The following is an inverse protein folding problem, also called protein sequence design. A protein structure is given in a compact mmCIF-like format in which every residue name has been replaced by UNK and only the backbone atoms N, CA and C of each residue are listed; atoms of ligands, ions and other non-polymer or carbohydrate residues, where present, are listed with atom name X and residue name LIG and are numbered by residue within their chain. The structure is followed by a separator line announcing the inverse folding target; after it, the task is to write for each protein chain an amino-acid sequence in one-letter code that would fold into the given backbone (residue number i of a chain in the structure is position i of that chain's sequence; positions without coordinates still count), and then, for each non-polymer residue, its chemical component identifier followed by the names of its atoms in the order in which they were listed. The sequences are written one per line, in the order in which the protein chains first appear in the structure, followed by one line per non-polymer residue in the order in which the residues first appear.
data_IF_546900980506
#
_entry.id   IF_546900980506
#
_cell.length_a   1.000
_cell.length_b   1.000
_cell.length_c   1.000
_cell.angle_alpha   90.00
_cell.angle_beta   90.00
_cell.angle_gamma   90.00
#
_symmetry.space_group_name_H-M   'P 1'
#
loop_
_entity.id
_entity.type
_entity.pdbx_description
1 polymer ?
#
# COMPACT_ATOMS: atom_id res chain seq x y z
N UNK A 1 5.63 -0.43 23.95
CA UNK A 1 5.71 0.46 22.58
C UNK A 1 5.13 1.28 22.00
N UNK A 2 3.91 1.64 21.60
CA UNK A 2 3.07 2.60 20.93
C UNK A 2 3.00 3.35 22.07
N UNK A 3 2.66 3.23 23.95
CA UNK A 3 2.95 4.29 24.69
C UNK A 3 4.80 5.15 24.78
N UNK A 4 5.14 4.64 23.84
CA UNK A 4 6.45 5.05 24.22
C UNK A 4 6.79 5.76 23.05
N UNK A 5 6.32 5.49 22.20
CA UNK A 5 6.55 6.35 20.92
C UNK A 5 5.40 7.69 20.89
N UNK A 6 4.16 7.81 21.92
CA UNK A 6 3.07 8.67 22.04
C UNK A 6 4.05 10.12 22.61
N UNK A 7 4.38 9.50 24.01
CA UNK A 7 4.95 9.88 24.95
C UNK A 7 6.10 11.15 24.19
N UNK A 8 7.24 10.23 23.61
CA UNK A 8 8.10 10.67 22.36
C UNK A 8 7.83 11.83 21.53
N UNK A 9 6.38 11.45 21.16
CA UNK A 9 5.79 12.64 20.13
C UNK A 9 5.67 13.69 20.46
N UNK A 10 5.08 13.54 21.65
CA UNK A 10 4.44 14.75 23.21
C UNK A 10 5.58 15.70 23.30
N UNK A 11 6.84 15.03 23.43
CA UNK A 11 7.91 15.71 23.78
C UNK A 11 8.44 16.73 22.78
N UNK A 12 8.72 15.74 21.69
CA UNK A 12 9.34 16.53 20.63
C UNK A 12 8.38 17.67 20.20
N UNK A 13 7.19 17.83 19.93
CA UNK A 13 5.98 19.12 19.81
C UNK A 13 6.03 19.95 20.88
N UNK A 14 6.46 19.47 21.98
CA UNK A 14 6.36 20.35 23.15
C UNK A 14 4.98 21.18 23.55
N UNK A 15 3.88 19.73 23.37
CA UNK A 15 2.68 19.71 23.40
C UNK A 15 2.00 19.93 24.96
N UNK A 16 1.43 20.82 25.51
CA UNK A 16 1.38 21.29 26.97
C UNK A 16 0.20 20.35 27.55
N UNK A 17 0.84 19.68 28.64
CA UNK A 17 -0.02 18.20 29.36
C UNK A 17 -1.37 18.46 29.42
N UNK A 18 -1.89 19.83 29.68
CA UNK A 18 -3.31 20.53 29.56
C UNK A 18 -4.36 20.95 28.14
N UNK A 19 -3.51 20.52 27.39
CA UNK A 19 -4.18 20.83 25.93
C UNK A 19 -5.04 19.73 25.95
N UNK A 20 -5.91 20.18 25.58
CA UNK A 20 -7.37 19.11 24.87
C UNK A 20 -7.00 18.86 23.31
N UNK A 21 -6.30 19.41 22.38
CA UNK A 21 -5.99 18.88 21.32
C UNK A 21 -4.60 17.91 21.04
N UNK A 22 -4.00 17.40 22.29
CA UNK A 22 -2.99 16.73 22.53
C UNK A 22 -3.12 15.45 21.68
N UNK A 23 -4.10 14.52 22.25
CA UNK A 23 -4.27 13.12 21.72
C UNK A 23 -4.69 12.91 20.27
N UNK A 24 -5.81 14.27 19.80
CA UNK A 24 -5.87 14.53 18.66
C UNK A 24 -4.92 14.87 17.44
N UNK A 25 -3.58 15.59 18.18
CA UNK A 25 -2.61 15.85 17.36
C UNK A 25 -1.52 14.40 16.94
N UNK A 26 -2.02 13.92 17.84
CA UNK A 26 -0.97 12.77 17.88
C UNK A 26 -1.67 11.56 17.45
N UNK A 27 -2.89 11.33 17.40
CA UNK A 27 -3.29 10.35 16.75
C UNK A 27 -3.62 10.85 14.78
N UNK A 28 -3.81 12.01 14.75
CA UNK A 28 -3.82 12.55 13.12
C UNK A 28 -1.78 12.25 12.77
N UNK A 29 -0.73 12.53 13.37
CA UNK A 29 0.30 12.20 13.23
C UNK A 29 0.88 11.13 12.89
N UNK A 30 0.04 10.05 13.59
CA UNK A 30 0.05 8.46 13.68
C UNK A 30 -0.54 8.23 12.27
N UNK A 31 -1.53 8.62 12.01
CA UNK A 31 -2.54 8.06 10.73
C UNK A 31 -1.70 9.02 9.59
N UNK A 32 -2.00 10.08 9.25
CA UNK A 32 -1.31 10.73 8.37
C UNK A 32 -0.38 11.47 7.96
N UNK A 33 1.06 11.04 9.13
CA UNK A 33 2.36 11.70 8.88
C UNK A 33 2.54 12.87 9.28
N UNK A 34 3.11 13.34 9.19
CA UNK A 34 4.04 14.87 9.57
C UNK A 34 3.19 15.99 8.97
N UNK A 35 2.51 15.86 7.57
CA UNK A 35 1.90 16.91 6.88
C UNK A 35 0.80 17.09 7.70
N UNK A 36 0.09 16.47 8.78
CA UNK A 36 -0.61 16.32 9.17
C UNK A 36 -0.40 17.61 10.38
N UNK A 37 0.52 18.00 11.11
CA UNK A 37 1.05 19.09 11.56
C UNK A 37 0.18 20.69 11.02
N UNK A 38 0.16 21.02 9.76
CA UNK A 38 -0.36 21.96 9.21
C UNK A 38 -1.84 22.36 9.69
N UNK A 39 -2.85 21.38 10.00
CA UNK A 39 -3.50 21.86 10.63
C UNK A 39 -3.66 22.05 12.11
N UNK A 40 -2.29 21.95 12.81
CA UNK A 40 -2.22 22.21 14.14
C UNK A 40 -0.99 22.98 13.97
N UNK A 41 -0.53 24.18 13.59
CA UNK A 41 -0.08 25.24 13.56
C UNK A 41 0.08 26.21 14.53
N UNK A 42 -1.43 26.41 14.99
CA UNK A 42 -1.52 27.36 16.11
C UNK A 42 -1.31 26.62 17.25
N UNK A 43 -1.32 25.23 17.62
CA UNK A 43 -1.58 24.72 19.03
C UNK A 43 -0.09 24.06 18.96
N UNK A 44 0.84 24.50 18.55
CA UNK A 44 2.32 24.34 18.15
C UNK A 44 3.05 25.46 18.44
N UNK A 45 3.84 25.58 19.27
CA UNK A 45 5.00 26.36 19.64
C UNK A 45 5.90 26.75 18.35
N UNK A 46 5.71 28.13 17.77
CA UNK A 46 6.18 28.88 16.41
C UNK A 46 7.85 27.84 16.00
N UNK A 47 7.97 28.15 17.17
CA UNK A 47 9.64 27.73 16.86
C UNK A 47 9.85 25.97 16.52
N UNK A 48 9.16 25.28 17.81
CA UNK A 48 9.43 23.68 17.06
C UNK A 48 8.38 23.51 15.83
N UNK A 49 7.14 23.91 15.89
CA UNK A 49 6.72 23.92 14.45
C UNK A 49 7.52 23.93 13.31
N UNK A 50 8.61 24.89 13.11
CA UNK A 50 9.47 25.12 11.62
C UNK A 50 10.54 24.57 12.13
N UNK A 51 10.85 24.00 13.03
CA UNK A 51 12.02 23.37 13.37
C UNK A 51 11.56 21.58 12.72
N UNK A 52 10.60 21.11 13.33
CA UNK A 52 9.81 20.26 13.00
C UNK A 52 9.65 19.69 11.38
N UNK A 53 9.11 20.91 10.81
CA UNK A 53 8.76 20.87 9.28
C UNK A 53 9.67 21.52 8.30
N UNK A 54 11.36 21.54 9.46
CA UNK A 54 11.93 21.63 7.92
C UNK A 54 12.88 20.91 7.94
N UNK A 55 12.61 20.29 6.71
CA UNK A 55 13.80 19.13 5.84
C UNK A 55 13.44 17.82 6.53
N UNK A 56 14.23 16.62 6.07
CA UNK A 56 13.99 15.43 6.42
C UNK A 56 14.72 14.68 7.98
N UNK A 57 15.56 15.39 8.00
CA UNK A 57 16.84 14.93 8.78
C UNK A 57 16.45 15.47 10.00
N UNK A 58 15.17 15.35 11.09
CA UNK A 58 14.87 16.06 11.97
C UNK A 58 14.27 14.79 13.16
N UNK A 59 14.31 15.07 14.56
CA UNK A 59 14.04 13.87 15.30
C UNK A 59 12.57 13.81 15.24
N UNK A 60 11.50 14.51 14.49
CA UNK A 60 9.86 13.96 14.35
C UNK A 60 10.18 12.86 13.21
N UNK A 61 11.11 12.76 12.23
CA UNK A 61 10.93 12.53 11.07
C UNK A 61 11.68 11.07 11.28
N UNK A 62 12.75 11.11 12.37
CA UNK A 62 13.51 9.76 12.33
C UNK A 62 12.42 9.11 13.58
N UNK A 63 11.50 9.62 14.07
CA UNK A 63 10.99 9.26 15.25
C UNK A 63 9.63 8.05 14.35
N UNK A 64 8.90 9.31 13.24
CA UNK A 64 8.01 8.49 12.38
C UNK A 64 8.71 7.34 11.53
N UNK A 65 9.23 7.60 10.84
CA UNK A 65 10.02 6.53 9.99
C UNK A 65 10.33 5.22 11.20
N UNK A 66 10.76 5.25 12.45
CA UNK A 66 10.67 3.85 13.15
C UNK A 66 9.35 3.75 13.77
N UNK A 67 8.61 4.30 13.80
CA UNK A 67 7.00 4.20 13.94
C UNK A 67 6.56 3.20 13.08
N UNK A 68 6.74 3.82 11.68
CA UNK A 68 5.84 3.40 10.69
C UNK A 68 6.55 1.98 10.23
N UNK A 69 7.81 1.80 10.51
CA UNK A 69 8.91 0.79 10.44
C UNK A 69 8.88 -0.96 11.06
N UNK A 70 8.62 -0.03 12.32
CA UNK A 70 7.73 -1.14 13.56
C UNK A 70 6.39 -1.73 13.53
N UNK A 71 5.22 -0.55 12.76
CA UNK A 71 3.56 -0.75 13.01
C UNK A 71 3.94 -2.14 11.53
N UNK A 72 4.42 -1.83 10.48
CA UNK A 72 4.54 -2.85 9.51
C UNK A 72 4.49 -4.04 9.89
N UNK A 73 6.23 -4.25 10.48
CA UNK A 73 6.54 -5.66 11.28
C UNK A 73 5.35 -6.10 12.07
N UNK A 74 4.88 -5.55 13.01
CA UNK A 74 3.74 -5.60 13.79
C UNK A 74 2.71 -6.24 13.50
N UNK A 75 1.58 -5.50 11.99
CA UNK A 75 0.92 -5.54 11.46
C UNK A 75 0.96 -7.02 10.66
N UNK A 76 1.91 -6.79 10.10
CA UNK A 76 2.36 -7.59 8.81
C UNK A 76 2.77 -9.22 9.06
N UNK A 77 3.80 -9.42 10.09
CA UNK A 77 5.00 -10.38 10.51
C UNK A 77 4.17 -11.73 10.88
N UNK A 78 2.96 -11.91 11.38
CA UNK A 78 1.92 -13.11 11.66
C UNK A 78 1.74 -13.59 9.93
N UNK A 79 0.69 -12.59 9.55
CA UNK A 79 0.02 -12.56 8.28
C UNK A 79 0.71 -12.86 6.67
N UNK A 80 1.71 -12.00 6.74
CA UNK A 80 2.44 -11.43 5.60
C UNK A 80 3.86 -11.52 5.94
N UNK A 81 4.39 -12.93 6.48
CA UNK A 81 5.76 -13.06 6.64
C UNK A 81 6.74 -12.43 5.48
N UNK A 82 6.37 -12.88 4.42
CA UNK A 82 7.05 -12.66 2.76
C UNK A 82 6.96 -11.32 2.98
N UNK A 83 6.60 -10.69 2.61
CA UNK A 83 6.73 -8.65 3.00
C UNK A 83 7.35 -8.01 3.69
N UNK A 84 7.46 -9.01 5.13
CA UNK A 84 8.72 -8.29 6.06
C UNK A 84 9.83 -9.19 5.49
N UNK A 85 10.04 -10.18 5.08
CA UNK A 85 11.46 -10.53 4.23
C UNK A 85 11.78 -9.49 3.58
N UNK A 86 10.90 -9.53 2.34
CA UNK A 86 11.30 -8.36 1.51
C UNK A 86 11.47 -7.61 1.51
N UNK A 87 10.87 -6.45 2.83
CA UNK A 87 11.10 -5.15 3.46
C UNK A 87 12.84 -5.02 3.72
N UNK A 88 12.90 -5.96 4.42
CA UNK A 88 14.62 -6.57 5.13
C UNK A 88 15.29 -6.70 4.49
N UNK A 89 15.39 -7.70 2.77
CA UNK A 89 16.01 -7.65 1.79
C UNK A 89 16.56 -6.34 0.96
N UNK A 90 15.11 -5.02 1.18
CA UNK A 90 15.06 -4.01 0.71
C UNK A 90 16.03 -3.01 1.04
N UNK A 91 16.41 -3.55 2.44
CA UNK A 91 17.25 -2.43 3.30
C UNK A 91 18.28 -2.75 2.83
N UNK A 92 18.35 -3.82 3.53
CA UNK A 92 19.85 -4.79 3.29
C UNK A 92 20.28 -3.98 1.78
N UNK A 93 19.72 -4.32 0.41
CA UNK A 93 20.09 -4.28 -0.65
C UNK A 93 19.92 -2.81 -1.42
N UNK A 94 18.97 -2.47 -1.42
CA UNK A 94 18.92 -0.58 -1.51
C UNK A 94 18.03 0.14 -0.53
N UNK A 95 18.90 0.15 0.31
CA UNK A 95 18.99 0.97 1.42
C UNK A 95 17.88 2.34 1.20
N UNK A 96 18.58 3.02 -0.16
CA UNK A 96 17.93 4.37 -0.43
C UNK A 96 17.11 4.04 -1.05
N UNK A 97 16.27 3.26 -1.67
CA UNK A 97 15.10 3.25 -2.17
C UNK A 97 13.67 2.78 -0.85
N UNK A 98 14.51 1.55 -0.21
CA UNK A 98 14.10 1.69 1.43
C UNK A 98 13.53 2.98 1.88
N UNK A 99 14.90 3.53 2.36
CA UNK A 99 14.48 4.56 3.28
C UNK A 99 13.97 6.18 2.19
N UNK A 100 13.79 5.83 1.03
CA UNK A 100 12.66 7.00 0.53
C UNK A 100 11.22 6.87 0.82
N UNK A 101 10.62 5.42 0.75
CA UNK A 101 9.27 4.80 0.77
C UNK A 101 8.65 5.05 2.40
N UNK A 102 10.28 4.96 3.37
CA UNK A 102 9.49 4.96 4.76
C UNK A 102 9.75 6.75 4.79
N UNK A 103 10.68 7.51 4.34
CA UNK A 103 10.49 8.69 4.48
C UNK A 103 9.17 9.08 4.17
N UNK A 104 8.70 9.14 2.61
CA UNK A 104 7.34 9.37 2.35
C UNK A 104 6.12 8.77 3.35
N UNK A 105 6.43 7.47 3.57
CA UNK A 105 5.14 7.21 4.59
C UNK A 105 5.23 8.22 5.89
N UNK A 106 6.50 8.45 6.84
CA UNK A 106 6.26 9.01 8.03
C UNK A 106 6.02 10.47 7.46
N UNK A 107 5.86 11.16 6.45
CA UNK A 107 5.74 12.29 5.86
C UNK A 107 4.24 12.60 5.23
N UNK A 108 3.77 11.50 5.28
CA UNK A 108 2.43 11.74 4.49
C UNK A 108 1.09 10.88 4.96
N UNK A 109 1.94 9.69 5.38
CA UNK A 109 0.59 8.95 6.08
C UNK A 109 0.35 7.48 5.51
N UNK A 110 -0.93 7.77 5.49
CA UNK A 110 -1.94 6.54 4.97
C UNK A 110 -2.18 7.25 3.23
N UNK A 111 -2.14 8.33 3.50
CA UNK A 111 -2.67 9.25 2.01
C UNK A 111 -2.14 8.47 0.50
N UNK A 112 -0.81 7.66 0.24
CA UNK A 112 -0.17 6.82 -0.75
C UNK A 112 -0.74 5.22 -0.21
N UNK A 113 -0.92 5.07 0.75
CA UNK A 113 -1.29 3.48 1.36
C UNK A 113 -2.59 2.91 0.43
N UNK A 114 -3.46 4.11 -0.10
CA UNK A 114 -4.84 3.21 -0.54
C UNK A 114 -5.29 2.76 0.75
N UNK A 115 -6.22 1.68 -0.39
CA UNK A 115 -6.90 0.84 0.67
C UNK A 115 -6.07 -0.94 0.62
N UNK A 116 -5.11 -1.04 0.71
CA UNK A 116 -3.91 -2.14 0.77
C UNK A 116 -2.51 -1.50 1.26
N UNK A 117 -2.11 -1.41 2.03
CA UNK A 117 -0.68 -0.74 2.31
C UNK A 117 0.27 -1.72 1.73
N UNK A 118 0.14 -2.82 1.86
CA UNK A 118 1.13 -4.09 1.22
C UNK A 118 1.49 -3.25 -0.07
N UNK A 119 0.25 -3.69 -0.96
CA UNK A 119 0.39 -3.45 -2.43
C UNK A 119 1.03 -2.34 -2.43
N UNK A 120 0.57 -0.93 -1.95
CA UNK A 120 1.16 0.69 -2.34
C UNK A 120 2.60 0.43 -1.84
N UNK A 121 3.18 0.00 -0.81
CA UNK A 121 4.95 0.11 -0.67
C UNK A 121 5.12 -1.09 -1.44
N UNK A 122 4.67 -2.08 -1.57
CA UNK A 122 5.58 -2.65 -3.03
C UNK A 122 5.35 -1.99 -4.22
N UNK A 123 4.61 -1.14 -4.50
CA UNK A 123 4.72 -0.19 -5.75
C UNK A 123 5.22 0.55 -5.59
N UNK A 124 5.70 1.15 -4.94
CA UNK A 124 6.38 2.46 -3.99
C UNK A 124 8.12 2.15 -4.43
N UNK A 125 8.34 0.89 -3.55
CA UNK A 125 9.82 0.36 -3.70
C UNK A 125 9.51 -0.07 -5.13
N UNK A 126 9.49 -0.92 -5.86
CA UNK A 126 9.29 -1.47 -7.28
C UNK A 126 9.64 -0.26 -8.25
N UNK A 127 8.90 0.63 -8.07
CA UNK A 127 8.86 1.88 -8.77
C UNK A 127 9.70 3.56 -8.38
N UNK A 128 10.94 3.32 -8.00
CA UNK A 128 11.78 3.70 -7.46
C UNK A 128 11.61 5.26 -7.87
N UNK A 129 11.62 5.06 -9.27
CA UNK A 129 11.63 6.65 -10.07
C UNK A 129 10.57 7.56 -9.94
N UNK A 130 9.11 7.03 -10.09
CA UNK A 130 8.22 7.56 -10.15
C UNK A 130 7.70 8.45 -9.28
N UNK A 131 8.82 8.81 -8.68
CA UNK A 131 8.54 10.60 -7.59
C UNK A 131 9.43 11.76 -7.80
N UNK A 132 10.28 11.28 -8.81
CA UNK A 132 11.49 12.81 -8.50
C UNK A 132 11.11 14.10 -9.06
N UNK A 133 9.76 13.49 -9.80
CA UNK A 133 9.02 15.32 -10.56
C UNK A 133 7.47 14.72 -10.45
N UNK A 134 7.97 13.40 -11.70
CA UNK A 134 6.55 12.29 -12.53
C UNK A 134 5.67 12.50 -11.41
N UNK A 135 5.17 11.71 -10.07
CA UNK A 135 4.16 11.82 -9.43
C UNK A 135 3.89 13.29 -8.68
N UNK A 136 4.18 14.32 -9.25
CA UNK A 136 3.65 16.19 -8.99
C UNK A 136 2.73 16.00 -10.16
N UNK A 137 3.07 15.57 -11.29
CA UNK A 137 2.65 15.66 -12.58
C UNK A 137 1.29 14.47 -12.41
N UNK A 138 -0.05 15.13 -11.90
CA UNK A 138 -1.05 14.66 -12.16
C UNK A 138 -0.87 13.00 -12.33
N UNK A 139 -1.49 12.49 -11.35
CA UNK A 139 -2.04 11.19 -11.00
C UNK A 139 -1.44 10.07 -12.03
N UNK A 140 -0.34 9.62 -12.54
CA UNK A 140 0.40 8.46 -12.54
C UNK A 140 0.59 7.31 -11.87
N UNK A 141 1.20 7.33 -10.49
CA UNK A 141 0.74 6.61 -9.54
C UNK A 141 -0.45 5.90 -9.32
N UNK A 142 -1.77 6.88 -9.36
CA UNK A 142 -2.81 6.75 -9.09
C UNK A 142 -3.59 5.70 -10.25
N UNK A 143 -3.44 6.16 -11.16
CA UNK A 143 -3.77 5.80 -12.85
C UNK A 143 -3.01 4.23 -12.87
N UNK A 144 -1.47 4.30 -12.52
CA UNK A 144 -1.05 2.98 -12.27
C UNK A 144 -1.47 1.40 -11.37
N UNK A 145 -2.29 2.09 -10.42
CA UNK A 145 -2.94 1.65 -9.18
C UNK A 145 -4.13 1.00 -9.37
N UNK A 146 -4.86 1.69 -10.32
CA UNK A 146 -6.17 1.75 -10.40
C UNK A 146 -5.92 0.60 -11.65
N UNK A 147 -5.11 1.00 -12.67
CA UNK A 147 -5.12 0.10 -13.98
C UNK A 147 -4.80 -1.55 -13.27
N UNK A 148 -3.66 -1.46 -12.65
CA UNK A 148 -3.10 -2.92 -12.06
C UNK A 148 -4.01 -3.48 -11.52
N UNK A 149 -4.85 -3.05 -10.04
CA UNK A 149 -6.02 -3.63 -9.67
C UNK A 149 -6.90 -3.74 -10.26
N UNK A 150 -7.34 -3.47 -11.66
CA UNK A 150 -8.57 -3.59 -12.33
C UNK A 150 -8.02 -4.40 -13.72
N UNK A 151 -7.28 -4.57 -13.79
CA UNK A 151 -6.71 -5.24 -15.13
C UNK A 151 -5.45 -5.61 -15.53
N UNK A 152 -5.11 -5.97 -13.88
CA UNK A 152 -4.06 -7.42 -14.04
C UNK A 152 -2.17 -6.44 -14.03
N UNK A 153 -1.47 -7.71 -14.33
CA UNK A 153 -0.05 -7.54 -14.63
C UNK A 153 -0.21 -6.76 -16.11
N UNK A 154 -1.09 -7.21 -17.06
CA UNK A 154 -0.72 -6.97 -18.31
C UNK A 154 -0.92 -5.74 -18.70
N UNK A 155 -1.67 -5.40 -17.60
CA UNK A 155 -1.61 -3.71 -17.97
C UNK A 155 -0.42 -2.57 -17.86
N UNK A 156 -0.07 -3.02 -17.34
CA UNK A 156 1.97 -2.59 -16.50
C UNK A 156 2.45 -2.27 -18.01
N UNK A 157 2.47 -3.31 -19.40
CA UNK A 157 3.25 -2.77 -20.41
C UNK A 157 2.41 -1.54 -20.80
N UNK A 158 1.38 -0.73 -20.58
CA UNK A 158 0.97 0.69 -20.82
C UNK A 158 1.84 1.48 -19.78
N UNK A 159 2.50 1.42 -18.95
CA UNK A 159 3.37 2.03 -18.34
C UNK A 159 4.79 2.09 -18.42
N UNK A 160 5.30 0.76 -19.22
CA UNK A 160 6.59 0.40 -19.66
C UNK A 160 7.59 1.60 -19.31
N UNK A 161 7.60 2.19 -20.53
CA UNK A 161 8.23 3.63 -20.91
C UNK A 161 8.58 4.44 -19.22
N UNK A 162 8.21 4.30 -18.15
CA UNK A 162 8.20 4.85 -16.94
C UNK A 162 8.56 3.77 -16.01
N UNK A 163 8.66 2.57 -16.47
CA UNK A 163 9.14 1.19 -15.49
C UNK A 163 10.56 0.84 -16.24
N UNK A 164 11.53 0.88 -14.76
CA UNK A 164 12.77 -0.19 -15.70
C UNK A 164 12.85 -1.35 -16.50
N UNK A 165 12.99 -1.33 -17.35
CA UNK A 165 12.64 -2.73 -18.03
C UNK A 165 12.94 -4.23 -17.37
N UNK A 166 13.86 -4.05 -16.46
CA UNK A 166 14.28 -5.31 -15.54
C UNK A 166 13.39 -5.46 -14.36
N UNK A 167 12.89 -4.50 -14.45
CA UNK A 167 11.46 -4.76 -13.15
C UNK A 167 10.23 -5.30 -13.97
N UNK A 168 9.83 -4.57 -15.18
CA UNK A 168 9.24 -5.75 -16.10
C UNK A 168 8.89 -6.62 -16.00
N UNK A 169 10.21 -6.98 -16.83
CA UNK A 169 10.63 -8.41 -17.06
C UNK A 169 10.48 -9.07 -15.87
N UNK A 170 10.75 -9.14 -14.08
CA UNK A 170 10.10 -9.94 -13.32
C UNK A 170 8.83 -9.77 -13.27
N UNK A 171 8.17 -8.73 -13.36
CA UNK A 171 6.62 -8.45 -12.82
C UNK A 171 5.57 -9.65 -13.96
N UNK A 172 6.32 -9.59 -15.24
CA UNK A 172 5.51 -10.12 -15.83
C UNK A 172 5.64 -11.71 -16.09
N UNK A 173 6.58 -11.84 -15.89
CA UNK A 173 7.55 -13.40 -16.12
C UNK A 173 7.10 -14.33 -14.77
N UNK A 174 6.50 -14.08 -14.18
CA UNK A 174 6.54 -14.60 -12.42
C UNK A 174 5.25 -14.52 -11.42
N UNK A 175 4.91 -15.52 -11.34
CA UNK A 175 3.78 -16.07 -10.33
C UNK A 175 4.33 -16.15 -8.78
N UNK A 176 5.91 -15.65 -8.96
CA UNK A 176 6.39 -15.55 -7.51
C UNK A 176 6.69 -14.15 -7.46
N UNK A 177 6.78 -13.05 -8.52
CA UNK A 177 7.30 -11.73 -8.13
C UNK A 177 6.63 -11.23 -6.80
N UNK A 178 7.11 -10.45 -6.30
CA UNK A 178 6.77 -9.81 -5.16
C UNK A 178 5.43 -9.01 -4.97
N UNK A 179 4.86 -8.14 -6.43
CA UNK A 179 3.73 -7.64 -6.68
C UNK A 179 2.87 -8.77 -7.53
N UNK A 180 3.14 -10.03 -7.92
CA UNK A 180 2.17 -11.09 -7.82
C UNK A 180 1.63 -11.72 -6.44
N UNK A 181 2.40 -11.60 -5.37
CA UNK A 181 1.72 -11.75 -4.05
C UNK A 181 1.27 -10.83 -3.48
N UNK A 182 1.47 -9.42 -3.43
CA UNK A 182 0.75 -8.43 -3.60
C UNK A 182 -0.78 -8.22 -3.65
N UNK A 183 -0.83 -8.23 -5.03
CA UNK A 183 -1.82 -8.49 -5.75
C UNK A 183 -2.65 -10.14 -4.97
N UNK A 184 -2.29 -10.88 -5.36
CA UNK A 184 -2.97 -11.66 -4.27
C UNK A 184 -3.37 -11.57 -3.42
N UNK A 185 -2.59 -11.08 -2.60
CA UNK A 185 -3.07 -10.97 -1.05
C UNK A 185 -4.58 -9.24 -1.69
N UNK A 186 -4.15 -8.55 -2.36
CA UNK A 186 -5.08 -7.41 -2.26
C UNK A 186 -6.70 -8.05 -2.86
N UNK A 187 -6.96 -8.99 -3.81
CA UNK A 187 -7.76 -9.45 -4.48
C UNK A 187 -8.37 -10.98 -3.58
N UNK A 188 -7.88 -11.37 -2.85
CA UNK A 188 -8.08 -12.26 -1.94
C UNK A 188 -9.44 -11.98 -1.23
N UNK A 189 -9.31 -11.07 -0.40
CA UNK A 189 -10.73 -10.66 0.45
C UNK A 189 -12.39 -10.80 -0.42
N UNK A 190 -12.01 -9.90 -1.55
CA UNK A 190 -12.73 -9.31 -2.61
C UNK A 190 -13.65 -10.51 -3.38
N UNK A 191 -12.49 -10.99 -3.80
CA UNK A 191 -13.01 -12.61 -4.62
C UNK A 191 -13.70 -12.90 -4.02
N UNK A 192 -13.05 -13.83 -2.37
CA UNK A 192 -13.77 -14.68 -1.76
C UNK A 192 -15.37 -14.15 -1.07
N UNK A 193 -15.35 -12.81 -0.84
CA UNK A 193 -16.58 -12.32 -0.55
C UNK A 193 -17.30 -13.12 -1.45
N UNK A 194 -17.10 -12.45 -3.29
CA UNK A 194 -18.01 -12.68 -4.17
C UNK A 194 -18.65 -14.62 -4.86
N UNK A 195 -17.40 -14.84 -4.00
CA UNK A 195 -18.34 -16.30 -4.27
C UNK A 195 -18.30 -16.88 -3.23
N UNK A 196 -18.83 -15.93 -2.07
CA UNK A 196 -19.67 -16.57 -0.95
C UNK A 196 -20.74 -16.03 -1.21
N UNK A 197 -20.62 -14.76 -2.18
CA UNK A 197 -22.08 -14.13 -1.86
C UNK A 197 -22.98 -15.21 -3.25
N UNK A 198 -22.16 -15.82 -4.11
CA UNK A 198 -22.67 -16.25 -5.36
C UNK A 198 -23.05 -18.25 -5.33
N UNK A 199 -22.52 -18.13 -3.80
CA UNK A 199 -22.50 -19.66 -3.40
C UNK A 199 -21.88 -20.76 -4.16
N UNK A 200 -20.56 -19.90 -4.73
CA UNK A 200 -19.40 -20.82 -5.28
C UNK A 200 -18.59 -21.40 -4.27
N UNK A 201 -18.56 -22.68 -4.58
CA UNK A 201 -18.04 -23.68 -3.89
C UNK A 201 -16.52 -23.81 -4.13
N UNK A 202 -15.72 -23.60 -3.54
CA UNK A 202 -13.93 -23.92 -3.70
C UNK A 202 -13.47 -25.30 -3.58
N UNK A 203 -14.24 -25.72 -5.02
CA UNK A 203 -13.71 -26.96 -5.66
C UNK A 203 -12.47 -27.06 -6.28
N UNK A 204 -11.60 -28.38 -6.61
CA UNK A 204 -10.23 -28.35 -7.02
C UNK A 204 -9.44 -26.64 -7.00
N UNK A 205 -9.64 -26.05 -5.84
CA UNK A 205 -8.44 -24.90 -5.84
C UNK A 205 -8.64 -24.18 -6.81
N UNK A 206 -10.26 -23.96 -6.95
CA UNK A 206 -10.78 -22.70 -8.12
C UNK A 206 -10.19 -21.57 -7.66
N UNK A 207 -10.44 -20.68 -6.05
CA UNK A 207 -10.33 -19.87 -5.34
C UNK A 207 -8.59 -19.41 -5.79
N UNK A 208 -7.71 -20.26 -5.73
CA UNK A 208 -6.31 -19.99 -6.12
C UNK A 208 -6.43 -19.52 -7.35
N UNK A 209 -6.89 -20.88 -8.71
CA UNK A 209 -6.98 -20.79 -9.90
C UNK A 209 -7.41 -19.39 -10.27
N UNK A 210 -8.51 -18.77 -9.70
CA UNK A 210 -9.17 -17.64 -9.83
C UNK A 210 -8.83 -16.17 -9.35
N UNK A 211 -7.86 -16.58 -8.66
CA UNK A 211 -6.63 -15.41 -8.16
C UNK A 211 -5.73 -15.21 -9.20
N UNK A 212 -5.13 -16.64 -9.39
CA UNK A 212 -3.91 -16.32 -10.49
C UNK A 212 -4.27 -15.55 -11.61
N UNK A 213 -5.40 -15.92 -11.77
CA UNK A 213 -5.89 -15.25 -13.25
C UNK A 213 -6.13 -13.70 -13.11
N UNK A 214 -6.92 -13.51 -11.78
CA UNK A 214 -7.25 -11.83 -11.92
C UNK A 214 -6.02 -11.54 -11.38
N UNK A 215 -4.99 -11.92 -10.97
CA UNK A 215 -3.63 -10.92 -10.91
C UNK A 215 -3.06 -10.71 -12.26
N UNK A 216 -3.14 -12.02 -13.07
CA UNK A 216 -2.62 -11.78 -14.42
C UNK A 216 -3.39 -11.07 -15.42
N UNK A 217 -4.82 -11.17 -15.15
CA UNK A 217 -5.76 -10.83 -16.73
C UNK A 217 -6.56 -9.42 -16.11
N UNK A 218 -6.51 -9.22 -14.89
CA UNK A 218 -7.67 -8.82 -14.05
C UNK A 218 -8.87 -9.35 -13.39
N UNK A 219 -9.70 -8.69 -13.31
CA UNK A 219 -11.26 -9.01 -12.98
C UNK A 219 -11.62 -9.69 -14.06
N UNK A 220 -11.68 -8.48 -15.12
CA UNK A 220 -12.84 -9.52 -15.53
C UNK A 220 -12.46 -10.53 -16.91
N UNK A 221 -11.32 -10.37 -16.89
CA UNK A 221 -10.85 -11.76 -18.19
C UNK A 221 -9.95 -12.87 -16.96
N UNK A 222 -9.40 -12.50 -15.98
CA UNK A 222 -9.36 -13.58 -15.05
C UNK A 222 -10.43 -14.48 -14.59
N UNK A 223 -11.82 -13.62 -14.37
CA UNK A 223 -12.92 -14.82 -14.33
C UNK A 223 -13.36 -15.53 -15.02
N UNK A 224 -12.98 -14.67 -16.40
CA UNK A 224 -13.54 -15.40 -17.84
C UNK A 224 -12.87 -17.13 -17.71
N UNK A 225 -11.23 -16.63 -17.78
CA UNK A 225 -10.40 -17.79 -17.67
C UNK A 225 -11.17 -19.21 -16.54
N UNK A 226 -11.43 -19.42 -15.97
CA UNK A 226 -12.46 -20.48 -15.14
C UNK A 226 -13.96 -20.06 -15.35
N UNK A 227 -14.24 -20.36 -16.40
CA UNK A 227 -15.81 -20.50 -16.87
C UNK A 227 -16.65 -21.99 -16.85
N UNK A 228 -15.35 -22.29 -17.59
CA UNK A 228 -15.46 -24.32 -17.56
C UNK A 228 -15.73 -24.70 -16.06
N UNK A 229 -14.98 -24.16 -15.36
CA UNK A 229 -15.35 -24.75 -14.12
C UNK A 229 -15.86 -24.35 -12.96
N UNK A 230 -16.97 -23.28 -13.52
CA UNK A 230 -18.19 -22.74 -12.86
C UNK A 230 -19.34 -23.53 -13.65
N UNK A 231 -20.38 -23.92 -12.57
CA UNK A 231 -21.88 -23.61 -13.43
C UNK A 231 -22.23 -22.53 -13.97
N UNK A 232 -22.85 -22.38 -15.06
CA UNK A 232 -22.84 -21.47 -16.08
C UNK A 232 -23.64 -20.37 -15.35
N UNK A 233 -24.82 -20.38 -14.77
CA UNK A 233 -25.99 -19.84 -14.08
C UNK A 233 -24.75 -19.21 -12.81
N UNK A 234 -24.37 -19.77 -11.97
CA UNK A 234 -23.29 -19.15 -11.24
C UNK A 234 -22.35 -18.49 -11.73
N UNK A 235 -21.80 -18.14 -12.83
CA UNK A 235 -20.66 -18.18 -13.87
C UNK A 235 -21.51 -16.58 -14.40
N UNK A 236 -22.54 -16.63 -15.07
CA UNK A 236 -23.23 -15.57 -14.84
C UNK A 236 -23.70 -14.20 -14.08
N UNK A 237 -23.65 -15.19 -12.82
CA UNK A 237 -24.11 -14.05 -11.24
C UNK A 237 -22.81 -13.78 -10.75
N UNK A 238 -21.90 -14.73 -10.85
CA UNK A 238 -20.55 -13.55 -10.69
C UNK A 238 -20.36 -12.73 -11.55
N UNK A 239 -20.25 -12.68 -12.85
CA UNK A 239 -19.99 -11.64 -13.91
C UNK A 239 -20.79 -10.28 -13.48
N UNK A 240 -22.02 -10.21 -13.66
CA UNK A 240 -22.89 -9.00 -12.92
C UNK A 240 -22.16 -8.49 -11.70
N UNK A 241 -22.30 -9.87 -10.38
CA UNK A 241 -21.63 -9.16 -9.21
C UNK A 241 -20.07 -8.09 -9.09
N UNK A 242 -19.03 -8.75 -10.22
CA UNK A 242 -17.76 -8.00 -10.63
C UNK A 242 -18.18 -6.78 -11.38
N UNK A 243 -18.93 -6.84 -12.52
CA UNK A 243 -19.71 -5.47 -12.96
C UNK A 243 -19.85 -4.58 -12.13
N UNK A 244 -20.76 -5.00 -11.01
CA UNK A 244 -21.54 -3.70 -9.94
C UNK A 244 -20.31 -3.84 -9.15
N UNK A 245 -19.27 -4.08 -8.40
CA UNK A 245 -18.77 -3.70 -7.77
C UNK A 245 -17.59 -2.90 -7.98
N UNK A 246 -16.89 -2.97 -9.40
CA UNK A 246 -15.86 -2.07 -10.10
C UNK A 246 -16.52 -1.02 -11.27
N UNK A 247 -17.85 -1.10 -11.44
CA UNK A 247 -17.82 0.24 -12.26
C UNK A 247 -18.57 1.19 -11.64
#
# INVERSE_FOLDING_TARGET
MLKIITNELIKILALDDDDENKDKIINDLLKNGRQSLINYQKDIKPKIYREQMNGNDNELMTLLKKYFEQKWEVEYGSSNAWFIAYLKQCKNNDNVTYENVLTRTAEYGNKYMKNCPILSIILQILLKDIDNKCLQEKNLFDDLWLTITNDGLKSIIEYSKYIASEIINELINEKQSILFQALREYYRQELFRLFQQNNIADKENLCDLALDNIVEYGWIDGIKAIEDTIAPKKFEMLLDSILLSFN
#
